data_IF_272724059995
#
_entry.id   IF_272724059995
#
_cell.length_a   1.000
_cell.length_b   1.000
_cell.length_c   1.000
_cell.angle_alpha   90.00
_cell.angle_beta   90.00
_cell.angle_gamma   90.00
#
_symmetry.space_group_name_H-M   'P 1'
#
loop_
_entity.id
_entity.type
_entity.pdbx_description
1 polymer ?
#
# COMPACT_ATOMS: atom_id res chain seq x y z
N UNK A 1 2.25 9.80 -20.76
CA UNK A 1 2.83 9.29 -19.45
C UNK A 1 4.35 9.27 -19.61
N UNK A 2 4.84 10.01 -18.71
CA UNK A 2 6.71 10.31 -18.39
C UNK A 2 6.84 8.86 -18.02
N UNK A 3 8.25 8.68 -18.91
CA UNK A 3 8.82 7.65 -18.57
C UNK A 3 9.42 7.17 -16.76
N UNK A 4 9.06 8.24 -16.09
CA UNK A 4 9.17 7.52 -14.65
C UNK A 4 7.63 7.21 -14.29
N UNK A 5 6.69 7.75 -14.70
CA UNK A 5 5.42 7.01 -13.92
C UNK A 5 5.67 5.71 -14.81
N UNK A 6 5.55 5.25 -15.56
CA UNK A 6 5.97 3.84 -16.73
C UNK A 6 6.26 3.43 -15.66
N UNK A 7 7.50 3.27 -15.33
CA UNK A 7 8.11 2.88 -14.44
C UNK A 7 7.68 2.45 -13.21
N UNK A 8 7.28 3.55 -12.29
CA UNK A 8 6.90 2.94 -10.93
C UNK A 8 5.18 2.15 -10.91
N UNK A 9 4.78 2.29 -12.63
CA UNK A 9 3.38 1.43 -12.73
C UNK A 9 4.07 -0.21 -12.75
N UNK A 10 5.06 -0.54 -13.18
CA UNK A 10 5.89 -1.67 -12.73
C UNK A 10 5.92 -2.18 -11.90
N UNK A 11 6.80 -1.14 -10.97
CA UNK A 11 6.84 -1.19 -9.37
C UNK A 11 6.19 -1.63 -8.70
N UNK A 12 4.76 -0.81 -9.00
CA UNK A 12 3.48 -1.32 -7.77
C UNK A 12 3.30 -2.24 -8.10
N UNK A 13 3.43 -3.53 -9.62
CA UNK A 13 2.94 -4.40 -9.83
C UNK A 13 3.86 -5.50 -9.53
N UNK A 14 5.07 -5.05 -9.52
CA UNK A 14 6.17 -5.83 -8.89
C UNK A 14 6.39 -6.50 -7.53
N UNK A 15 5.41 -5.37 -6.34
CA UNK A 15 5.74 -5.34 -5.09
C UNK A 15 4.46 -5.74 -4.68
N UNK A 16 3.30 -5.82 -5.71
CA UNK A 16 1.95 -6.55 -5.37
C UNK A 16 2.01 -8.26 -5.92
N UNK A 17 2.44 -8.59 -6.55
CA UNK A 17 3.06 -10.06 -6.90
C UNK A 17 3.87 -10.49 -5.90
N UNK A 18 4.96 -9.79 -5.77
CA UNK A 18 6.04 -10.14 -4.30
C UNK A 18 4.71 -10.18 -2.88
N UNK A 19 3.88 -10.08 -2.83
CA UNK A 19 2.92 -9.35 -1.26
C UNK A 19 2.12 -10.62 -1.70
N UNK A 20 1.81 -11.30 -2.92
CA UNK A 20 0.94 -11.99 -3.20
C UNK A 20 1.46 -13.96 -3.24
N UNK A 21 2.85 -13.72 -3.85
CA UNK A 21 3.66 -14.69 -3.42
C UNK A 21 4.03 -14.92 -1.94
N UNK A 22 4.71 -14.38 -1.25
CA UNK A 22 4.88 -14.12 0.38
C UNK A 22 3.33 -14.74 1.29
N UNK A 23 2.19 -14.04 0.45
CA UNK A 23 1.10 -14.58 1.27
C UNK A 23 0.64 -13.40 1.98
N UNK A 24 0.96 -12.54 2.25
CA UNK A 24 0.43 -11.65 2.75
C UNK A 24 -0.68 -11.26 2.11
N UNK A 25 -1.29 -10.86 0.98
CA UNK A 25 -2.28 -10.60 0.80
C UNK A 25 -3.43 -11.69 -0.01
N UNK A 26 -4.26 -11.90 0.50
CA UNK A 26 -5.00 -12.79 -1.24
C UNK A 26 -5.76 -12.35 -1.48
N UNK A 27 -6.55 -13.40 -2.50
CA UNK A 27 -7.77 -11.99 -3.32
C UNK A 27 -7.65 -10.78 -3.70
N UNK A 28 -8.32 -10.08 -3.67
CA UNK A 28 -8.54 -8.78 -3.72
C UNK A 28 -8.02 -7.99 -2.41
N UNK A 29 -7.21 -8.54 -1.30
CA UNK A 29 -6.74 -7.87 -0.33
C UNK A 29 -5.70 -6.59 -0.35
N UNK A 30 -5.18 -5.71 0.28
CA UNK A 30 -4.13 -5.52 0.08
C UNK A 30 -4.45 -3.99 -1.24
N UNK A 31 -3.39 -2.75 -0.89
CA UNK A 31 -3.45 -1.96 -2.34
C UNK A 31 -2.17 -1.11 -1.65
N UNK A 32 -1.80 -0.42 -3.14
CA UNK A 32 -0.56 0.33 -2.89
C UNK A 32 -0.85 1.77 -3.34
N UNK A 33 0.22 2.22 -2.95
CA UNK A 33 0.10 3.56 -3.91
C UNK A 33 1.75 4.24 -3.98
N UNK A 34 1.59 5.02 -4.74
CA UNK A 34 2.69 6.30 -5.24
C UNK A 34 2.36 7.54 -4.90
N UNK A 35 2.68 8.74 -3.99
CA UNK A 35 2.65 10.40 -4.44
C UNK A 35 4.06 10.63 -5.81
N UNK A 36 2.93 10.84 -6.47
CA UNK A 36 3.71 11.59 -7.83
C UNK A 36 4.09 12.74 -8.18
N UNK A 37 2.50 13.45 -7.04
CA UNK A 37 3.21 15.08 -7.09
C UNK A 37 1.98 15.31 -5.89
N UNK A 38 2.10 16.41 -5.14
CA UNK A 38 1.19 17.14 -4.59
C UNK A 38 -0.41 16.89 -4.44
N UNK A 39 -1.00 16.29 -5.67
CA UNK A 39 -2.20 16.54 -5.80
C UNK A 39 -1.96 15.14 -7.06
N UNK A 40 -1.45 14.25 -7.09
CA UNK A 40 -1.50 12.85 -7.46
C UNK A 40 -0.57 11.92 -7.04
N UNK A 41 -1.96 10.76 -7.37
CA UNK A 41 -1.24 9.61 -6.40
C UNK A 41 -1.82 8.62 -7.43
N UNK A 42 -0.83 7.93 -7.83
CA UNK A 42 -1.09 6.59 -8.40
C UNK A 42 -1.26 5.23 -7.29
N UNK A 43 -2.27 4.71 -7.76
CA UNK A 43 -2.88 3.30 -6.80
C UNK A 43 -2.98 2.86 -7.37
N UNK A 44 -3.31 1.24 -6.72
CA UNK A 44 -3.64 -0.33 -7.37
C UNK A 44 -5.18 0.62 -7.15
N UNK A 45 -6.39 -0.17 -7.98
CA UNK A 45 -7.44 -0.44 -7.94
C UNK A 45 -8.59 -1.77 -7.20
N UNK A 46 -9.54 -1.39 -6.62
CA UNK A 46 -10.28 -2.21 -6.18
C UNK A 46 -10.58 -3.60 -6.94
N UNK A 47 -11.05 -4.78 -6.54
CA UNK A 47 -11.39 -6.04 -7.10
C UNK A 47 -10.67 -6.12 -8.61
N UNK A 48 -8.87 -6.47 -8.07
CA UNK A 48 -8.44 -7.11 -8.23
C UNK A 48 -6.93 -7.80 -7.35
N UNK A 49 -6.71 -9.17 -8.11
CA UNK A 49 -5.21 -9.38 -7.22
C UNK A 49 -4.07 -9.16 -7.76
N UNK A 50 -3.68 -8.72 -6.46
CA UNK A 50 -2.43 -8.24 -6.00
C UNK A 50 -1.15 -8.86 -7.11
N UNK A 51 -1.10 -10.04 -7.18
CA UNK A 51 -0.28 -10.82 -8.36
C UNK A 51 -0.79 -10.61 -9.82
N UNK A 52 -1.77 -10.23 -10.11
CA UNK A 52 -2.37 -10.24 -11.20
C UNK A 52 -2.56 -8.99 -11.94
N UNK A 53 -2.40 -7.77 -11.04
CA UNK A 53 -2.42 -6.74 -11.92
C UNK A 53 -1.46 -6.62 -12.90
N UNK A 54 -1.46 -5.55 -13.67
CA UNK A 54 -0.62 -4.87 -14.89
C UNK A 54 -0.68 -3.27 -15.04
N UNK A 55 0.10 -3.13 -15.66
CA UNK A 55 0.55 -1.17 -15.28
C UNK A 55 -1.06 -0.75 -15.87
N UNK A 56 -1.27 -1.34 -16.77
CA UNK A 56 -2.31 -0.12 -17.40
C UNK A 56 -3.81 -0.69 -16.21
N UNK A 57 -3.62 -1.63 -15.20
CA UNK A 57 -5.28 -1.55 -14.42
C UNK A 57 -4.84 -0.79 -13.18
N UNK A 58 -3.46 0.09 -13.32
CA UNK A 58 -3.51 1.35 -12.43
C UNK A 58 -3.96 2.14 -12.25
N UNK A 59 -4.35 3.64 -11.46
CA UNK A 59 -5.16 4.39 -11.26
C UNK A 59 -4.61 5.62 -11.27
N UNK A 60 -5.17 6.97 -10.89
CA UNK A 60 -4.44 7.87 -10.93
C UNK A 60 -5.96 8.72 -9.89
N UNK A 61 -5.57 8.85 -8.38
CA UNK A 61 -6.64 9.66 -8.10
C UNK A 61 -6.16 11.18 -7.55
N UNK A 62 -6.35 12.53 -7.41
CA UNK A 62 -6.37 13.43 -6.76
C UNK A 62 -6.10 13.46 -5.29
N UNK A 63 -5.81 14.82 -4.41
CA UNK A 63 -5.52 14.69 -3.15
C UNK A 63 -7.18 14.67 -2.72
N UNK A 64 -8.21 15.00 -3.18
CA UNK A 64 -9.48 14.65 -2.52
C UNK A 64 -9.91 12.47 -2.40
N UNK A 65 -9.01 11.91 -3.16
CA UNK A 65 -9.58 10.77 -3.59
C UNK A 65 -10.29 10.54 -5.05
N UNK A 66 -10.74 11.31 -5.18
CA UNK A 66 -11.24 11.32 -6.67
C UNK A 66 -10.75 10.44 -7.92
N UNK A 67 -10.87 9.97 -8.70
CA UNK A 67 -10.12 9.06 -9.39
C UNK A 67 -10.32 10.38 -10.63
N UNK A 68 -8.78 10.59 -11.63
CA UNK A 68 -8.78 11.79 -12.41
C UNK A 68 -8.03 10.63 -13.72
N UNK A 69 -8.16 9.89 -13.52
CA UNK A 69 -7.50 8.73 -14.75
C UNK A 69 -7.22 6.93 -14.50
N UNK A 70 -7.76 6.44 -15.26
CA UNK A 70 -7.23 5.09 -15.31
C UNK A 70 -9.18 4.52 -15.52
N UNK A 71 -9.35 3.06 -16.06
CA UNK A 71 -10.33 2.62 -16.24
C UNK A 71 -10.99 1.66 -15.10
N UNK A 72 -10.68 1.44 -13.75
CA UNK A 72 -10.73 0.74 -12.77
C UNK A 72 -11.37 2.16 -11.43
N UNK A 73 -12.07 1.17 -10.58
CA UNK A 73 -12.64 1.97 -9.85
C UNK A 73 -11.18 1.72 -8.74
N UNK A 74 -11.19 2.97 -7.89
CA UNK A 74 -10.10 3.23 -7.22
C UNK A 74 -10.72 1.84 -5.75
N UNK A 75 -9.54 1.96 -4.59
CA UNK A 75 -9.46 0.79 -3.87
C UNK A 75 -10.07 1.93 -2.64
N UNK A 76 -11.18 1.20 -1.68
CA UNK A 76 -11.98 1.68 -0.71
C UNK A 76 -11.53 2.62 0.36
N UNK A 77 -9.99 2.03 0.60
CA UNK A 77 -8.95 2.67 1.51
C UNK A 77 -7.92 3.64 1.05
N UNK A 78 -8.35 3.92 0.21
CA UNK A 78 -7.62 5.32 -0.89
C UNK A 78 -7.47 6.74 0.47
N UNK A 79 -8.58 6.70 1.78
CA UNK A 79 -8.11 7.87 1.83
C UNK A 79 -7.60 7.03 3.09
N UNK A 80 -6.97 6.12 3.78
CA UNK A 80 -6.19 5.71 4.56
C UNK A 80 -4.75 6.76 4.00
N UNK A 81 -4.16 6.06 2.78
CA UNK A 81 -3.13 6.45 2.45
C UNK A 81 -2.76 7.64 1.94
N UNK A 82 -4.40 8.46 1.91
CA UNK A 82 -4.17 10.36 1.66
C UNK A 82 -4.27 10.45 2.84
N UNK A 83 -4.62 10.24 3.83
CA UNK A 83 -4.02 10.34 5.40
C UNK A 83 -2.78 10.43 5.97
N UNK A 84 -2.43 9.50 5.26
CA UNK A 84 -0.71 9.04 5.71
C UNK A 84 0.22 10.14 4.99
N UNK A 85 0.01 10.31 3.92
CA UNK A 85 0.61 11.27 2.99
C UNK A 85 0.50 13.06 3.58
N UNK A 86 -0.72 13.04 3.68
CA UNK A 86 -1.06 14.47 4.51
C UNK A 86 -0.30 14.85 6.02
N UNK A 87 -0.37 13.65 6.66
CA UNK A 87 0.31 13.61 8.25
C UNK A 87 1.94 13.61 7.90
N UNK A 88 2.52 12.47 7.01
CA UNK A 88 4.05 11.93 6.97
C UNK A 88 4.43 12.90 5.20
N UNK A 89 4.53 14.05 5.17
CA UNK A 89 5.02 14.36 3.45
C UNK A 89 6.31 14.12 3.54
N UNK A 90 6.97 13.26 4.45
CA UNK A 90 8.15 12.67 3.94
C UNK A 90 8.45 11.05 3.43
N UNK A 91 6.76 10.65 3.14
CA UNK A 91 6.71 9.42 2.90
C UNK A 91 6.18 9.91 1.45
N UNK A 92 6.50 8.73 0.55
CA UNK A 92 6.23 8.83 -1.27
C UNK A 92 5.63 7.27 -1.16
N UNK A 93 5.70 6.49 -0.70
CA UNK A 93 4.78 5.50 -1.25
C UNK A 93 4.52 4.70 0.45
N UNK A 94 3.07 4.19 0.36
CA UNK A 94 2.25 3.33 1.33
C UNK A 94 2.03 1.97 0.28
N UNK A 95 2.20 1.41 1.67
CA UNK A 95 1.67 -0.53 1.02
C UNK A 95 1.22 -0.88 1.95
N UNK A 96 -0.04 -1.58 2.13
CA UNK A 96 -1.12 -1.84 3.01
C UNK A 96 -1.40 -3.32 2.41
N UNK A 97 -1.25 -4.23 3.56
CA UNK A 97 -1.22 -5.98 3.82
C UNK A 97 -1.70 -6.56 4.77
N UNK A 98 -2.07 -7.81 4.73
CA UNK A 98 -2.47 -8.87 5.51
C UNK A 98 -1.92 -9.64 6.13
N UNK A 99 -0.48 -9.61 6.22
CA UNK A 99 0.83 -10.44 6.88
C UNK A 99 -0.32 -11.04 7.69
N UNK A 100 -0.11 -12.90 7.43
CA UNK A 100 -1.14 -13.77 8.85
C UNK A 100 -0.61 -13.44 10.21
N UNK A 101 0.43 -13.46 10.17
CA UNK A 101 1.18 -13.45 12.01
C UNK A 101 0.88 -11.80 12.31
N UNK A 102 0.88 -10.84 11.66
CA UNK A 102 1.02 -9.65 12.07
C UNK A 102 -0.83 -9.26 11.93
N UNK A 103 -1.33 -9.42 11.26
CA UNK A 103 -2.98 -10.16 11.24
C UNK A 103 -3.33 -10.87 12.50
N UNK A 104 -3.17 -11.94 12.98
CA UNK A 104 -3.33 -12.60 14.14
C UNK A 104 -2.87 -11.92 15.64
N UNK A 105 -1.65 -10.88 15.51
CA UNK A 105 -1.20 -10.25 16.45
C UNK A 105 -2.73 -8.70 16.72
N UNK A 106 -2.92 -8.28 15.72
CA UNK A 106 -3.81 -7.10 15.58
C UNK A 106 -5.19 -7.56 16.14
N UNK A 107 -5.45 -8.92 15.40
CA UNK A 107 -6.65 -9.25 15.89
C UNK A 107 -7.02 -9.82 17.33
N UNK A 108 -5.82 -10.02 18.03
CA UNK A 108 -5.91 -10.19 19.78
C UNK A 108 -5.47 -8.94 20.42
N UNK A 109 -5.49 -8.19 20.27
CA UNK A 109 -5.37 -6.63 20.74
C UNK A 109 -3.71 -6.94 20.98
N UNK A 110 -2.76 -6.95 20.48
CA UNK A 110 -1.33 -7.32 20.92
C UNK A 110 -1.15 -6.68 19.65
N UNK A 111 0.02 -5.35 20.51
CA UNK A 111 1.43 -4.76 19.53
C UNK A 111 2.08 -5.50 19.51
N UNK A 112 3.45 -5.05 18.62
CA UNK A 112 4.85 -6.21 18.23
C UNK A 112 5.70 -4.86 18.68
N UNK A 113 5.81 -4.83 19.88
CA UNK A 113 6.59 -4.00 20.92
C UNK A 113 7.65 -4.68 22.12
N UNK A 114 8.11 -5.73 22.11
CA UNK A 114 8.57 -6.30 22.81
C UNK A 114 10.08 -6.70 21.87
N UNK A 115 11.40 -6.31 22.44
CA UNK A 115 12.62 -6.19 21.73
C UNK A 115 13.52 -7.19 21.95
N UNK A 116 13.01 -8.34 21.57
CA UNK A 116 13.06 -9.95 20.88
C UNK A 116 14.18 -10.07 19.74
N UNK A 117 14.11 -9.68 18.69
CA UNK A 117 15.03 -9.29 17.53
C UNK A 117 15.62 -8.29 17.44
N UNK A 118 16.60 -7.71 17.17
CA UNK A 118 17.57 -7.05 17.04
C UNK A 118 17.09 -6.02 15.86
N UNK A 119 17.31 -6.93 14.74
CA UNK A 119 16.79 -5.99 13.59
C UNK A 119 15.63 -5.79 13.31
N UNK A 120 14.34 -6.48 13.75
CA UNK A 120 13.30 -5.64 14.46
C UNK A 120 13.63 -4.13 15.01
N UNK A 121 14.40 -4.45 16.05
CA UNK A 121 14.27 -3.53 17.53
C UNK A 121 14.93 -2.08 16.27
N UNK A 122 16.30 -2.46 15.83
CA UNK A 122 16.71 -1.22 15.06
C UNK A 122 16.41 -1.10 13.34
N UNK A 123 15.27 -1.84 12.81
CA UNK A 123 14.92 -1.10 11.85
C UNK A 123 13.20 -0.55 12.08
N UNK A 124 12.94 -0.83 12.97
CA UNK A 124 11.29 -0.58 12.82
C UNK A 124 10.65 -0.14 14.23
N UNK A 125 11.84 -0.46 15.05
CA UNK A 125 11.48 0.24 16.75
C UNK A 125 10.15 -0.73 17.74
N UNK A 126 9.00 -0.24 17.40
CA UNK A 126 8.04 -1.18 17.53
C UNK A 126 6.93 -0.87 16.61
N UNK A 127 6.06 -1.72 16.45
CA UNK A 127 4.76 -1.80 15.85
C UNK A 127 3.64 -1.64 17.00
N UNK A 128 3.25 -0.62 16.72
CA UNK A 128 1.86 -0.36 17.86
C UNK A 128 0.76 -0.80 16.91
N UNK A 129 -0.43 -1.28 17.79
CA UNK A 129 -1.72 -1.46 17.67
C UNK A 129 -2.72 -0.19 17.44
N UNK A 130 -3.13 -0.37 16.57
CA UNK A 130 -4.22 1.13 15.79
C UNK A 130 -5.42 0.45 17.14
N UNK A 131 -5.82 2.15 17.27
CA UNK A 131 -6.70 1.75 18.11
C UNK A 131 -8.50 1.82 16.97
#
# INVERSE_FOLDING_TARGET
MAENERELRHQICEIGRLMYQKGWVAANDGNLSIKLSEDRYLCTPTNISKGMMTPDDLIIVDASGTKVEGRRERTSEIMMHLTIYGMRPDVGAVVHAHPPVSTGFAVSGRPLNQAIHPEVVVMLGSVPLAA
#
